data_IF_057325445389
#
_entry.id   IF_057325445389
#
_cell.length_a   1.000
_cell.length_b   1.000
_cell.length_c   1.000
_cell.angle_alpha   90.00
_cell.angle_beta   90.00
_cell.angle_gamma   90.00
#
_symmetry.space_group_name_H-M   'P 1'
#
loop_
_entity.id
_entity.type
_entity.pdbx_description
1 polymer ?
#
# COMPACT_ATOMS: atom_id res chain seq x y z
N UNK A 1 0.66 5.03 15.13
CA UNK A 1 -0.56 5.65 14.12
C UNK A 1 -1.63 3.83 13.96
N UNK A 2 -1.49 2.89 13.89
CA UNK A 2 -2.40 2.18 13.42
C UNK A 2 -2.58 1.37 15.14
N UNK A 3 -2.06 1.19 16.17
CA UNK A 3 -1.93 1.11 17.72
C UNK A 3 -3.42 1.73 17.90
N UNK A 4 -3.27 3.10 17.94
CA UNK A 4 -3.76 4.43 18.46
C UNK A 4 -5.41 4.19 18.28
N UNK A 5 -5.50 4.03 16.57
CA UNK A 5 -6.99 3.24 15.91
C UNK A 5 -7.48 2.30 15.89
N UNK A 6 -6.80 1.25 16.97
CA UNK A 6 -7.19 -0.32 16.92
C UNK A 6 -8.27 -0.83 17.36
N UNK A 7 -9.18 0.14 18.20
CA UNK A 7 -10.56 -0.34 19.04
C UNK A 7 -11.69 0.17 16.64
N UNK A 8 -11.32 1.85 16.76
CA UNK A 8 -12.15 2.19 15.26
C UNK A 8 -11.91 1.17 14.24
N UNK A 9 -10.43 0.48 13.87
CA UNK A 9 -10.11 -0.36 12.77
C UNK A 9 -10.68 -1.75 13.60
N UNK A 10 -10.88 -2.19 14.20
CA UNK A 10 -11.77 -3.43 14.73
C UNK A 10 -12.97 -3.58 14.43
N UNK A 11 -13.64 -2.25 14.62
CA UNK A 11 -15.21 -2.30 14.89
C UNK A 11 -15.43 -2.15 13.01
N UNK A 12 -14.62 -1.44 12.18
CA UNK A 12 -14.70 -1.44 10.97
C UNK A 12 -14.77 -2.63 9.95
N UNK A 13 -13.43 -3.15 10.83
CA UNK A 13 -12.97 -4.90 10.10
C UNK A 13 -14.81 -5.52 10.03
N UNK A 14 -14.33 -6.00 11.61
CA UNK A 14 -15.73 -6.79 11.91
C UNK A 14 -17.18 -6.66 10.77
N UNK A 15 -17.69 -5.20 11.15
CA UNK A 15 -18.86 -4.45 9.80
C UNK A 15 -18.47 -4.98 8.78
N UNK A 16 -17.21 -4.64 7.91
CA UNK A 16 -17.04 -4.96 6.36
C UNK A 16 -16.85 -6.64 5.99
N UNK A 17 -16.48 -7.44 6.90
CA UNK A 17 -15.99 -8.53 6.91
C UNK A 17 -17.74 -9.31 6.87
N UNK A 18 -18.43 -8.81 7.73
CA UNK A 18 -19.56 -9.69 7.75
C UNK A 18 -20.68 -9.28 6.60
N UNK A 19 -20.75 -8.42 6.43
CA UNK A 19 -21.12 -7.56 4.79
C UNK A 19 -20.22 -8.65 3.99
N UNK A 20 -19.30 -8.67 3.51
CA UNK A 20 -18.54 -9.22 2.66
C UNK A 20 -18.65 -10.54 2.26
N UNK A 21 -18.57 -11.05 3.79
CA UNK A 21 -19.40 -12.65 3.80
C UNK A 21 -20.33 -12.80 3.55
N UNK A 22 -21.66 -11.99 3.66
CA UNK A 22 -23.10 -12.22 3.19
C UNK A 22 -23.18 -11.86 1.89
N UNK A 23 -22.23 -11.29 1.18
CA UNK A 23 -22.18 -10.81 -0.39
C UNK A 23 -21.43 -12.32 -1.32
N UNK A 24 -20.61 -12.41 -0.91
CA UNK A 24 -20.21 -13.77 -1.39
C UNK A 24 -20.66 -14.97 -1.14
N UNK A 25 -21.67 -15.25 0.03
CA UNK A 25 -22.30 -16.04 0.06
C UNK A 25 -23.19 -16.49 -1.32
N UNK A 26 -23.90 -14.66 -2.17
CA UNK A 26 -24.50 -15.02 -3.26
C UNK A 26 -23.49 -15.39 -4.32
N UNK A 27 -23.76 -16.32 -5.14
CA UNK A 27 -23.04 -16.88 -6.12
C UNK A 27 -22.84 -15.36 -7.89
N UNK A 28 -24.46 -15.09 -7.58
CA UNK A 28 -24.50 -14.44 -8.82
C UNK A 28 -23.92 -12.90 -8.70
N UNK A 29 -24.08 -12.76 -6.66
CA UNK A 29 -23.66 -11.08 -6.66
C UNK A 29 -22.29 -11.20 -6.90
N UNK A 30 -21.61 -12.59 -6.33
CA UNK A 30 -19.86 -12.82 -6.41
C UNK A 30 -19.45 -12.12 -7.74
N UNK A 31 -19.84 -12.97 -8.35
CA UNK A 31 -19.19 -13.14 -10.18
C UNK A 31 -19.37 -11.47 -10.06
N UNK A 32 -20.70 -10.60 -10.35
CA UNK A 32 -20.47 -9.25 -10.75
C UNK A 32 -19.64 -8.23 -9.96
N UNK A 33 -19.38 -8.39 -8.99
CA UNK A 33 -18.47 -7.76 -7.73
C UNK A 33 -16.90 -8.22 -7.77
N UNK A 34 -16.63 -9.87 -8.28
CA UNK A 34 -15.60 -9.78 -8.44
C UNK A 34 -14.46 -9.54 -9.86
N UNK A 35 -15.26 -9.38 -10.78
CA UNK A 35 -14.95 -8.61 -12.10
C UNK A 35 -14.41 -6.87 -11.66
N UNK A 36 -14.93 -6.28 -10.44
CA UNK A 36 -13.98 -5.32 -9.57
C UNK A 36 -12.75 -5.99 -8.73
N UNK A 37 -12.87 -6.71 -8.50
CA UNK A 37 -11.65 -7.56 -7.46
C UNK A 37 -10.41 -7.61 -8.30
N UNK A 38 -10.57 -8.25 -9.76
CA UNK A 38 -9.33 -7.96 -10.94
C UNK A 38 -8.51 -6.56 -10.93
N UNK A 39 -9.49 -5.37 -10.83
CA UNK A 39 -8.38 -4.24 -11.06
C UNK A 39 -7.86 -3.95 -9.77
N UNK A 40 -8.08 -4.98 -8.54
CA UNK A 40 -7.18 -4.70 -7.08
C UNK A 40 -5.91 -5.37 -7.23
N UNK A 41 -5.86 -6.62 -7.26
CA UNK A 41 -5.28 -8.13 -7.61
C UNK A 41 -4.22 -7.11 -8.44
N UNK A 42 -4.81 -7.00 -9.56
CA UNK A 42 -3.97 -5.86 -10.33
C UNK A 42 -2.86 -4.87 -10.08
N UNK A 43 -3.39 -4.09 -9.53
CA UNK A 43 -3.14 -3.24 -8.63
C UNK A 43 -1.91 -3.30 -7.18
N UNK A 44 -2.26 -4.22 -6.61
CA UNK A 44 -1.86 -4.98 -5.41
C UNK A 44 -0.31 -5.60 -6.48
N UNK A 45 -0.71 -6.39 -7.60
CA UNK A 45 0.34 -7.34 -8.11
C UNK A 45 1.32 -6.28 -8.70
N UNK A 46 1.12 -4.70 -9.39
CA UNK A 46 2.21 -3.94 -9.81
C UNK A 46 2.65 -3.25 -8.79
N UNK A 47 2.24 -2.97 -7.74
CA UNK A 47 2.71 -2.38 -6.40
C UNK A 47 4.13 -3.53 -6.00
N UNK A 48 3.55 -4.96 -5.92
CA UNK A 48 4.51 -5.83 -5.49
C UNK A 48 5.43 -6.27 -6.74
N UNK A 49 5.41 -5.65 -7.97
CA UNK A 49 6.56 -6.09 -8.84
C UNK A 49 7.54 -4.61 -8.46
N UNK A 50 7.12 -3.72 -8.60
CA UNK A 50 7.80 -2.30 -8.67
C UNK A 50 8.39 -2.47 -7.31
N UNK A 51 7.51 -3.20 -6.24
CA UNK A 51 8.52 -2.98 -4.92
C UNK A 51 10.14 -3.87 -5.14
N UNK A 52 9.85 -5.45 -5.89
CA UNK A 52 11.09 -5.92 -5.99
C UNK A 52 12.09 -5.58 -7.02
N UNK A 53 11.25 -4.91 -7.77
CA UNK A 53 12.35 -4.02 -8.95
C UNK A 53 13.32 -3.22 -8.27
N UNK A 54 12.38 -2.34 -7.23
CA UNK A 54 13.01 -1.43 -6.31
C UNK A 54 14.02 -1.81 -5.81
N UNK A 55 13.70 -2.85 -5.17
CA UNK A 55 14.84 -4.03 -4.16
C UNK A 55 16.03 -4.53 -4.80
N UNK A 56 15.83 -4.62 -5.96
CA UNK A 56 16.90 -5.19 -6.84
C UNK A 56 17.67 -4.34 -7.45
N UNK A 57 17.50 -3.07 -7.91
CA UNK A 57 18.05 -1.90 -8.01
C UNK A 57 19.03 -1.06 -6.75
N UNK A 58 18.08 -1.16 -5.78
CA UNK A 58 18.76 -0.79 -4.60
C UNK A 58 20.10 -1.96 -4.30
N UNK A 59 20.05 -2.96 -4.09
CA UNK A 59 20.91 -3.69 -3.33
C UNK A 59 21.93 -3.60 -4.51
N UNK A 60 21.60 -3.62 -5.85
CA UNK A 60 22.79 -3.89 -7.39
C UNK A 60 23.70 -2.46 -7.13
N UNK A 61 22.89 -1.45 -7.21
CA UNK A 61 23.78 0.11 -7.52
C UNK A 61 25.01 -0.13 -6.92
N UNK A 62 24.97 -0.33 -5.47
CA UNK A 62 26.31 0.05 -4.76
C UNK A 62 27.42 -0.97 -5.34
N UNK A 63 27.24 -2.19 -5.72
CA UNK A 63 28.02 -3.50 -6.19
C UNK A 63 28.63 -2.73 -7.06
N UNK A 64 27.54 -2.56 -8.31
CA UNK A 64 28.21 -2.42 -9.42
C UNK A 64 28.85 -0.91 -9.45
N UNK A 65 28.33 -0.12 -8.90
CA UNK A 65 29.80 1.13 -8.89
C UNK A 65 31.10 0.45 -8.02
N UNK A 66 31.00 -0.06 -7.15
CA UNK A 66 32.16 -0.93 -6.45
C UNK A 66 32.83 -1.29 -7.74
N UNK A 67 32.45 -2.55 -8.17
CA UNK A 67 32.89 -3.03 -9.33
C UNK A 67 33.82 -2.15 -10.52
N UNK A 68 33.06 -1.12 -10.77
CA UNK A 68 33.37 -0.03 -11.74
C UNK A 68 35.03 0.66 -11.07
N UNK A 69 34.51 0.77 -10.14
CA UNK A 69 35.75 1.57 -9.47
C UNK A 69 37.23 1.00 -9.29
N UNK A 70 37.09 -0.96 -8.95
CA UNK A 70 37.53 -1.38 -9.19
C UNK A 70 38.47 -1.65 -10.49
N UNK A 71 37.39 -1.72 -11.61
CA UNK A 71 38.36 -2.10 -13.08
C UNK A 71 39.00 -1.32 -13.58
N UNK A 72 38.35 0.01 -13.04
CA UNK A 72 38.90 1.33 -13.51
C UNK A 72 39.91 2.02 -12.58
N UNK A 73 41.28 1.15 -11.78
CA UNK A 73 41.63 1.63 -10.76
C UNK A 73 41.92 3.12 -10.24
N UNK A 74 40.49 3.03 -9.65
CA UNK A 74 40.28 4.64 -8.91
C UNK A 74 40.58 3.83 -7.54
N UNK A 75 41.67 5.16 -7.08
CA UNK A 75 42.24 4.88 -5.93
C UNK A 75 41.81 6.73 -5.20
N UNK A 76 40.96 6.52 -3.95
CA UNK A 76 40.54 5.68 -2.99
C UNK A 76 39.05 5.23 -3.38
N UNK A 77 38.67 3.71 -3.44
CA UNK A 77 37.79 2.87 -3.21
C UNK A 77 36.76 3.56 -2.24
N UNK A 78 35.93 3.82 -2.94
CA UNK A 78 34.58 4.32 -2.03
C UNK A 78 33.76 3.07 -1.97
N UNK A 79 33.18 2.73 -1.05
CA UNK A 79 32.42 1.68 -0.47
C UNK A 79 30.82 1.94 0.24
N UNK A 80 30.38 2.37 -1.23
CA UNK A 80 29.09 3.02 -0.72
C UNK A 80 27.75 2.05 -0.10
N UNK A 81 26.91 2.33 0.97
CA UNK A 81 25.80 2.17 1.38
C UNK A 81 24.42 2.05 0.65
N UNK A 82 23.57 1.17 0.85
CA UNK A 82 22.39 1.27 -0.14
C UNK A 82 22.15 2.81 0.37
N UNK A 83 21.67 2.92 1.14
CA UNK A 83 21.17 4.04 1.45
C UNK A 83 21.90 5.69 2.01
N UNK A 84 23.22 5.45 1.70
CA UNK A 84 23.93 6.41 1.65
C UNK A 84 24.23 7.02 3.26
N UNK A 85 24.10 6.07 4.56
CA UNK A 85 24.00 6.67 5.72
C UNK A 85 25.49 6.98 6.34
N UNK A 86 25.31 7.55 7.11
CA UNK A 86 26.99 7.81 7.98
C UNK A 86 27.19 7.52 9.01
N UNK A 87 27.70 7.10 9.93
CA UNK A 87 27.72 6.28 11.04
C UNK A 87 28.55 7.03 11.74
N UNK A 88 28.32 7.30 12.99
CA UNK A 88 29.35 7.81 13.79
C UNK A 88 30.80 7.70 14.67
N UNK A 89 30.87 6.07 13.77
CA UNK A 89 32.39 5.50 14.20
C UNK A 89 32.75 5.18 12.72
N UNK A 90 34.02 4.78 12.52
CA UNK A 90 34.79 4.71 11.61
C UNK A 90 34.91 3.28 10.87
N UNK A 91 33.90 3.39 9.81
CA UNK A 91 33.82 2.38 8.83
C UNK A 91 34.58 1.87 8.14
N UNK A 92 35.56 0.92 8.13
CA UNK A 92 36.48 0.09 7.41
C UNK A 92 36.44 -0.06 5.91
N UNK A 93 36.56 -0.03 5.03
CA UNK A 93 36.30 0.03 3.58
C UNK A 93 36.35 -2.03 3.45
N UNK A 94 35.26 -2.23 3.08
CA UNK A 94 35.36 -3.92 2.87
C UNK A 94 35.28 -4.36 4.22
N UNK A 95 35.45 -4.01 5.36
CA UNK A 95 35.46 -4.61 6.84
C UNK A 95 34.35 -5.39 6.74
N UNK A 96 34.44 -6.54 8.10
CA UNK A 96 32.66 -6.54 8.67
C UNK A 96 31.63 -6.04 8.77
N UNK A 97 32.10 -4.79 9.98
CA UNK A 97 31.33 -4.02 9.87
C UNK A 97 30.54 -3.31 8.88
N UNK A 98 31.38 -2.94 7.56
CA UNK A 98 30.46 -2.53 6.20
C UNK A 98 29.83 -3.37 6.08
N UNK A 99 30.20 -4.97 5.79
CA UNK A 99 29.06 -5.92 5.40
C UNK A 99 27.62 -5.93 6.41
N UNK A 100 28.10 -5.57 7.37
CA UNK A 100 27.08 -5.64 8.86
C UNK A 100 25.62 -4.39 8.57
N UNK A 101 26.45 -3.03 8.32
CA UNK A 101 25.95 -2.25 7.83
C UNK A 101 25.22 -2.36 6.51
N UNK A 102 25.77 -2.99 5.88
CA UNK A 102 25.21 -3.49 4.42
C UNK A 102 24.04 -4.24 4.50
N UNK A 103 23.72 -5.10 5.24
CA UNK A 103 23.23 -6.05 5.50
C UNK A 103 21.32 -5.26 6.26
N UNK A 104 22.12 -4.63 7.42
CA UNK A 104 20.92 -4.15 8.02
C UNK A 104 20.24 -2.65 7.18
N UNK A 105 21.13 -2.30 6.81
CA UNK A 105 20.69 -0.88 5.69
C UNK A 105 19.24 -1.88 5.05
N UNK A 106 19.43 -2.27 3.66
CA UNK A 106 19.28 -3.67 3.34
C UNK A 106 17.86 -4.01 3.68
N UNK A 107 18.06 -4.75 5.00
CA UNK A 107 17.03 -5.26 5.65
C UNK A 107 15.72 -4.22 5.92
N UNK A 108 16.34 -2.84 6.33
CA UNK A 108 15.30 -2.04 7.39
C UNK A 108 14.63 -1.64 5.83
N UNK A 109 15.31 -1.07 4.69
CA UNK A 109 14.65 -0.53 3.44
C UNK A 109 13.43 -1.63 3.27
N UNK A 110 13.74 -3.04 2.91
CA UNK A 110 12.76 -4.01 3.08
C UNK A 110 11.45 -4.29 3.91
N UNK A 111 11.92 -3.90 4.67
CA UNK A 111 10.90 -3.86 6.26
C UNK A 111 10.00 -2.75 6.50
N UNK A 112 10.66 -0.56 6.05
CA UNK A 112 10.28 0.02 5.46
C UNK A 112 9.04 0.01 4.26
N UNK A 113 9.12 -0.68 3.66
CA UNK A 113 8.90 -0.59 2.15
C UNK A 113 7.59 -2.10 2.04
N UNK A 114 7.91 -3.05 2.81
CA UNK A 114 6.97 -3.98 3.09
C UNK A 114 5.63 -3.58 3.93
N UNK A 115 5.76 -2.70 4.73
CA UNK A 115 4.87 -2.03 5.88
C UNK A 115 4.48 -1.29 5.12
N UNK A 116 4.94 -0.53 4.53
CA UNK A 116 4.04 0.98 3.67
C UNK A 116 3.30 -0.12 2.43
N UNK A 117 3.82 -0.77 1.52
CA UNK A 117 2.64 -1.25 0.62
C UNK A 117 1.70 -2.22 1.33
N UNK A 118 2.12 -2.58 2.79
CA UNK A 118 1.06 -3.42 3.55
C UNK A 118 -0.30 -2.50 3.60
N UNK A 119 0.19 -1.51 4.47
CA UNK A 119 -1.17 -0.43 4.56
C UNK A 119 -1.91 0.21 3.25
N UNK A 120 -1.00 0.52 2.51
CA UNK A 120 -1.64 0.85 0.92
C UNK A 120 -2.68 -0.33 1.12
N UNK A 121 -2.42 -1.72 0.93
CA UNK A 121 -3.01 -2.88 0.37
C UNK A 121 -4.28 -2.61 1.02
N UNK A 122 -3.90 -2.93 2.27
CA UNK A 122 -5.24 -2.86 3.31
C UNK A 122 -6.00 -1.68 2.92
N UNK A 123 -5.91 -0.38 3.04
CA UNK A 123 -6.65 0.98 2.33
C UNK A 123 -7.41 0.35 1.09
N UNK A 124 -6.84 -0.46 0.02
CA UNK A 124 -7.17 -1.02 -0.92
C UNK A 124 -8.35 -1.74 -0.90
N UNK A 125 -8.29 -3.10 0.04
CA UNK A 125 -9.09 -3.67 0.64
C UNK A 125 -10.67 -3.10 0.82
N UNK A 126 -10.46 -2.33 1.95
CA UNK A 126 -11.44 -1.29 2.99
C UNK A 126 -12.23 -0.98 1.76
N UNK A 127 -11.32 -0.47 1.05
CA UNK A 127 -12.61 0.58 -0.44
C UNK A 127 -12.86 0.12 -1.44
N UNK A 128 -12.31 -1.55 -1.74
CA UNK A 128 -13.35 -2.60 -2.50
C UNK A 128 -14.16 -3.03 -1.51
N UNK A 129 -14.26 -3.89 -0.44
CA UNK A 129 -15.73 -3.99 0.11
C UNK A 129 -16.46 -2.86 0.09
N UNK A 130 -16.56 -1.62 0.30
CA UNK A 130 -17.16 -0.68 0.00
C UNK A 130 -18.36 0.20 -1.32
N UNK A 131 -16.98 -0.82 -2.44
CA UNK A 131 -17.19 -0.32 -3.60
C UNK A 131 -18.23 -1.69 -4.12
N UNK A 132 -17.84 -2.89 -3.38
CA UNK A 132 -18.72 -4.11 -3.97
C UNK A 132 -20.06 -4.08 -3.32
N UNK A 133 -20.18 -3.45 -2.42
CA UNK A 133 -21.73 -2.98 -1.56
C UNK A 133 -22.29 -2.21 -1.85
N UNK A 134 -22.04 -1.35 -2.36
CA UNK A 134 -22.40 0.27 -3.84
C UNK A 134 -22.62 -0.68 -4.79
N UNK A 135 -22.15 -1.35 -5.06
CA UNK A 135 -22.34 -2.28 -6.41
C UNK A 135 -23.72 -3.39 -6.14
N UNK A 136 -23.79 -4.04 -5.48
CA UNK A 136 -24.45 -4.72 -4.71
C UNK A 136 -26.00 -3.96 -4.40
N UNK A 137 -25.90 -3.24 -3.57
CA UNK A 137 -27.25 -2.47 -3.80
C UNK A 137 -27.79 -1.90 -4.88
N UNK A 138 -26.88 -1.50 -5.63
CA UNK A 138 -27.15 -0.92 -7.08
C UNK A 138 -28.19 -2.19 -7.83
N UNK A 139 -27.45 -2.97 -8.20
CA UNK A 139 -28.06 -4.61 -8.63
C UNK A 139 -29.43 -4.58 -8.26
N UNK A 140 -29.80 -4.73 -6.55
CA UNK A 140 -31.03 -5.07 -5.35
C UNK A 140 -31.78 -3.90 -6.42
N UNK A 141 -31.35 -2.75 -6.81
CA UNK A 141 -32.35 -1.49 -6.70
C UNK A 141 -32.35 -1.61 -8.33
N UNK A 142 -31.58 -1.49 -9.11
CA UNK A 142 -32.54 -2.00 -11.07
C UNK A 142 -32.96 -3.14 -11.27
N UNK A 143 -33.31 -4.07 -9.91
CA UNK A 143 -34.12 -5.20 -9.91
C UNK A 143 -35.10 -5.00 -9.01
N UNK A 144 -35.73 -3.98 -8.77
CA UNK A 144 -36.82 -3.07 -7.45
C UNK A 144 -38.19 -4.17 -8.39
N UNK A 145 -38.57 -3.96 -9.78
CA UNK A 145 -39.96 -4.48 -10.01
C UNK A 145 -40.34 -5.87 -9.91
N UNK A 146 -38.73 -6.78 -10.13
CA UNK A 146 -39.37 -8.37 -9.56
C UNK A 146 -39.38 -8.64 -8.45
N UNK A 147 -39.31 -7.82 -7.63
CA UNK A 147 -39.44 -7.79 -5.96
C UNK A 147 -40.80 -7.73 -5.37
N UNK A 148 -41.10 -9.02 -4.58
CA UNK A 148 -42.53 -9.18 -3.91
C UNK A 148 -43.00 -8.26 -2.85
N UNK A 149 -41.73 -6.93 -2.43
CA UNK A 149 -41.28 -6.39 -1.26
C UNK A 149 -40.63 -5.24 -1.94
N UNK A 150 -40.98 -4.28 -2.55
CA UNK A 150 -39.54 -3.09 -2.77
C UNK A 150 -39.69 -2.41 -1.55
N UNK A 151 -40.45 -1.97 -1.18
CA UNK A 151 -40.38 -0.99 -0.22
C UNK A 151 -39.11 -1.70 1.38
N UNK A 152 -39.53 -2.66 1.53
CA UNK A 152 -38.58 -3.59 2.43
C UNK A 152 -36.74 -3.31 1.94
N UNK A 153 -36.78 -3.63 0.58
CA UNK A 153 -35.46 -3.73 -0.51
C UNK A 153 -34.89 -2.50 -0.10
N UNK A 154 -35.45 -1.42 -0.11
CA UNK A 154 -34.94 0.50 0.06
C UNK A 154 -34.71 0.84 1.48
N UNK A 155 -35.75 -0.21 2.12
CA UNK A 155 -35.46 0.16 3.32
C UNK A 155 -34.06 -0.43 4.00
N UNK A 156 -33.89 -1.65 3.52
CA UNK A 156 -32.70 -2.28 3.72
C UNK A 156 -31.40 -1.70 3.09
N UNK A 157 -31.41 -1.05 1.91
CA UNK A 157 -30.61 -0.40 1.10
C UNK A 157 -30.00 0.83 1.81
N UNK A 158 -30.99 1.87 2.44
CA UNK A 158 -30.98 2.73 2.73
C UNK A 158 -29.80 2.67 4.83
N UNK A 159 -30.50 1.50 4.80
CA UNK A 159 -29.64 1.43 6.28
C UNK A 159 -28.36 0.55 6.13
N UNK A 160 -27.78 0.13 5.37
CA UNK A 160 -26.75 -0.29 4.67
C UNK A 160 -25.72 1.26 3.98
N UNK A 161 -26.37 1.64 3.43
CA UNK A 161 -25.80 2.78 3.14
C UNK A 161 -25.49 3.96 4.39
N UNK A 162 -26.15 3.95 4.95
CA UNK A 162 -26.01 5.09 6.55
C UNK A 162 -24.83 4.00 7.20
N UNK A 163 -24.45 2.58 6.97
CA UNK A 163 -23.23 2.05 7.84
C UNK A 163 -22.26 2.26 6.83
N UNK A 164 -22.34 2.18 5.44
CA UNK A 164 -21.12 2.47 5.15
C UNK A 164 -20.62 3.71 5.20
N UNK A 165 -21.60 4.50 5.26
CA UNK A 165 -21.21 6.27 5.57
C UNK A 165 -20.37 6.40 6.77
N UNK A 166 -21.08 5.67 7.76
CA UNK A 166 -19.59 5.37 8.59
C UNK A 166 -18.51 5.00 9.19
N UNK A 167 -18.42 3.67 8.12
CA UNK A 167 -17.68 3.30 7.63
C UNK A 167 -16.18 4.39 6.77
N UNK A 168 -16.63 4.91 6.10
CA UNK A 168 -15.68 6.17 5.26
C UNK A 168 -15.44 6.57 6.24
N UNK A 169 -15.69 7.83 7.01
CA UNK A 169 -15.58 8.12 8.11
C UNK A 169 -14.72 7.67 8.66
N UNK A 170 -14.87 6.77 9.27
CA UNK A 170 -13.31 5.79 9.71
C UNK A 170 -12.48 5.73 9.05
N UNK A 171 -12.40 4.89 8.40
CA UNK A 171 -11.49 4.83 6.91
C UNK A 171 -10.78 6.32 7.05
N UNK A 172 -11.46 7.36 6.48
CA UNK A 172 -11.01 8.66 6.37
C UNK A 172 -10.08 9.00 7.79
N UNK A 173 -11.11 9.06 8.84
CA UNK A 173 -9.82 9.21 9.82
C UNK A 173 -8.98 8.71 10.64
N UNK A 174 -8.78 7.42 9.96
CA UNK A 174 -7.74 6.48 9.96
C UNK A 174 -6.66 6.89 8.83
N UNK A 175 -6.79 6.72 7.78
CA UNK A 175 -6.22 6.54 6.54
C UNK A 175 -5.84 8.05 6.09
N UNK A 176 -6.62 8.85 6.32
CA UNK A 176 -6.26 10.60 5.97
C UNK A 176 -5.44 10.96 6.34
N UNK A 177 -4.47 11.08 7.67
CA UNK A 177 -3.40 11.76 8.07
C UNK A 177 -2.52 10.85 6.77
N UNK A 178 -2.32 9.22 6.50
CA UNK A 178 -1.34 8.32 6.12
C UNK A 178 -1.23 8.74 4.52
N UNK A 179 -2.63 9.50 3.93
CA UNK A 179 -2.64 9.76 2.56
C UNK A 179 -1.89 11.36 2.24
N UNK A 180 -2.44 11.92 3.36
CA UNK A 180 -2.26 13.40 4.04
C UNK A 180 -0.12 13.80 3.53
N UNK A 181 0.49 12.32 4.65
CA UNK A 181 1.52 12.48 4.45
C UNK A 181 2.24 12.35 3.49
N UNK A 182 1.73 11.10 2.82
CA UNK A 182 2.01 10.64 1.56
C UNK A 182 2.21 11.43 0.50
N UNK A 183 1.17 12.10 0.31
CA UNK A 183 1.21 12.65 -0.47
C UNK A 183 2.24 14.12 -0.05
N UNK A 184 2.19 14.87 0.51
CA UNK A 184 4.04 15.67 0.75
C UNK A 184 5.04 15.04 0.72
N UNK A 185 5.55 14.25 1.35
CA UNK A 185 6.61 13.63 1.42
C UNK A 185 6.92 13.50 -0.52
N UNK A 186 5.86 12.70 -1.14
CA UNK A 186 6.44 12.27 -2.52
C UNK A 186 6.40 13.79 -3.52
N UNK A 187 5.70 14.95 -3.28
CA UNK A 187 5.88 16.01 -3.83
C UNK A 187 7.26 16.91 -3.72
N UNK A 188 8.11 16.01 -2.14
CA UNK A 188 8.93 16.91 -1.68
C UNK A 188 10.12 15.88 -2.34
N UNK A 189 10.06 14.81 -2.71
CA UNK A 189 10.50 13.58 -3.39
C UNK A 189 10.78 13.99 -4.91
N UNK A 190 9.61 14.19 -5.07
CA UNK A 190 9.80 14.74 -6.71
C UNK A 190 10.36 16.12 -7.40
N UNK A 191 10.28 16.90 -6.07
CA UNK A 191 10.91 18.25 -6.11
C UNK A 191 12.39 18.12 -6.34
N UNK A 192 12.86 17.25 -5.50
CA UNK A 192 14.46 17.15 -5.21
C UNK A 192 14.96 16.51 -6.68
N UNK A 193 13.72 15.13 -7.21
CA UNK A 193 14.28 14.35 -7.95
C UNK A 193 14.34 15.64 -9.28
N UNK A 194 13.57 16.21 -9.66
CA UNK A 194 13.45 17.25 -11.06
C UNK A 194 14.90 18.47 -10.28
N UNK A 195 15.39 18.99 -9.39
CA UNK A 195 16.49 19.55 -9.26
C UNK A 195 17.66 18.88 -9.65
N UNK A 196 17.45 17.20 -8.94
CA UNK A 196 19.01 17.03 -9.01
C UNK A 196 19.36 16.54 -10.54
N UNK A 197 18.39 16.14 -11.30
CA UNK A 197 18.14 16.21 -13.02
C UNK A 197 18.84 17.03 -13.49
N UNK A 198 18.20 18.45 -13.46
CA UNK A 198 18.45 20.18 -13.37
C UNK A 198 20.20 19.77 -13.49
N UNK A 199 20.61 19.26 -12.33
CA UNK A 199 22.00 19.66 -12.41
C UNK A 199 23.51 18.47 -13.28
N UNK A 200 22.69 17.68 -13.15
CA UNK A 200 23.35 16.78 -14.47
C UNK A 200 23.54 17.06 -16.10
#
# INVERSE_FOLDING_TARGET
MMTVYREDLRGLRETLDEYFETLIANQDLMKKVLKGGAIIWRLSSVALTTFFVGSVVNVFTPIMAITKQHKLHIHPIKYFLPNGSVYPWNVTPGGLLWKFHYVCETFSCYTLYAIANSVVSLFCLYVFQMISQLRAMSDRMLHLDESSDPDSIVRDCIHRYETLLKCRNDIEKIFGPVVYWLTITNAISMCLAIFQLSQV
#
